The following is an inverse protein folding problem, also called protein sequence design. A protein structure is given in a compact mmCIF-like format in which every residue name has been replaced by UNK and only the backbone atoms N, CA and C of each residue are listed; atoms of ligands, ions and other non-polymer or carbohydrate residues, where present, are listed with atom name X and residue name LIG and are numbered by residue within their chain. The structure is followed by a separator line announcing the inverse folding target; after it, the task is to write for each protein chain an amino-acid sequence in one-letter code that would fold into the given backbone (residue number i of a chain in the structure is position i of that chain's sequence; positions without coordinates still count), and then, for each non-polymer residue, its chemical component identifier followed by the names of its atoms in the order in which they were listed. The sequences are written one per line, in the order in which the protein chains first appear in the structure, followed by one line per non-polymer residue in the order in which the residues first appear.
data_IF_244505544521
#
_entry.id   IF_244505544521
#
_cell.length_a   1.000
_cell.length_b   1.000
_cell.length_c   1.000
_cell.angle_alpha   90.00
_cell.angle_beta   90.00
_cell.angle_gamma   90.00
#
_symmetry.space_group_name_H-M   'P 1'
#
loop_
_entity.id
_entity.type
_entity.pdbx_description
1 polymer ?
#
# COMPACT_ATOMS: atom_id res chain seq x y z
N UNK A 1 16.05 12.66 -18.80
CA UNK A 1 14.97 11.60 -18.78
C UNK A 1 14.94 10.40 -20.41
N UNK A 2 14.44 11.54 -21.27
CA UNK A 2 14.62 11.67 -22.48
C UNK A 2 15.89 10.37 -22.88
N UNK A 3 16.94 10.92 -23.09
CA UNK A 3 18.14 10.34 -23.14
C UNK A 3 18.03 8.68 -22.75
N UNK A 4 17.53 8.49 -21.66
CA UNK A 4 17.24 6.87 -20.67
C UNK A 4 16.57 5.98 -21.97
N UNK A 5 15.18 6.87 -22.42
CA UNK A 5 14.12 6.20 -22.93
C UNK A 5 14.72 5.95 -24.45
N UNK A 6 15.31 7.04 -24.95
CA UNK A 6 16.24 6.48 -26.19
C UNK A 6 16.97 5.38 -26.42
N UNK A 7 17.85 5.21 -25.51
CA UNK A 7 18.88 4.40 -25.29
C UNK A 7 18.16 2.82 -25.26
N UNK A 8 17.38 3.14 -24.42
CA UNK A 8 16.45 1.54 -24.42
C UNK A 8 15.61 1.62 -25.25
N UNK A 9 15.33 2.22 -26.35
CA UNK A 9 14.48 2.24 -27.45
C UNK A 9 15.62 1.31 -28.85
N UNK A 10 16.80 2.38 -28.41
CA UNK A 10 17.80 1.74 -29.49
C UNK A 10 18.60 0.35 -29.75
N UNK A 11 18.61 0.00 -28.21
CA UNK A 11 19.07 -1.05 -27.43
C UNK A 11 18.04 -2.47 -27.31
N UNK A 12 16.83 -1.79 -27.35
CA UNK A 12 15.64 -2.80 -27.36
C UNK A 12 15.58 -3.21 -25.84
N UNK A 13 15.92 -2.75 -24.51
CA UNK A 13 16.13 -3.12 -23.22
C UNK A 13 14.40 -2.43 -23.03
N UNK A 14 13.92 -3.37 -21.99
CA UNK A 14 13.23 -2.86 -20.90
C UNK A 14 13.43 -1.48 -20.14
N UNK A 15 12.23 -0.78 -20.22
CA UNK A 15 11.85 0.44 -19.35
C UNK A 15 12.14 -0.05 -17.78
N UNK A 16 12.40 0.62 -16.89
CA UNK A 16 12.01 0.25 -15.44
C UNK A 16 12.46 1.58 -14.70
N UNK A 17 11.96 1.79 -13.54
CA UNK A 17 12.06 2.54 -12.97
C UNK A 17 13.40 2.92 -12.50
N UNK A 18 14.08 2.10 -12.07
CA UNK A 18 15.10 1.54 -11.34
C UNK A 18 16.16 1.96 -12.35
N UNK A 19 16.67 1.70 -13.66
CA UNK A 19 16.95 2.09 -14.92
C UNK A 19 17.10 3.70 -15.15
N UNK A 20 15.90 4.60 -15.34
CA UNK A 20 16.03 5.38 -15.18
C UNK A 20 16.75 6.18 -14.22
N UNK A 21 16.65 5.89 -12.65
CA UNK A 21 17.33 6.43 -11.61
C UNK A 21 18.80 6.09 -11.69
N UNK A 22 18.95 5.11 -12.38
CA UNK A 22 20.92 5.25 -12.49
C UNK A 22 21.33 6.08 -13.71
N UNK A 23 20.21 5.99 -14.78
CA UNK A 23 20.73 7.03 -15.49
C UNK A 23 20.73 8.24 -15.02
N UNK A 24 19.88 8.56 -14.12
CA UNK A 24 19.49 10.27 -13.88
C UNK A 24 20.63 10.25 -12.53
N UNK A 25 21.41 9.02 -12.65
CA UNK A 25 22.73 8.94 -11.17
C UNK A 25 21.82 9.38 -10.15
N UNK A 26 20.59 9.16 -9.58
CA UNK A 26 19.74 9.51 -8.36
C UNK A 26 19.42 7.62 -7.77
N UNK A 27 19.07 7.87 -6.53
CA UNK A 27 18.49 6.68 -5.74
C UNK A 27 16.88 6.87 -6.51
N UNK A 28 15.97 5.75 -6.16
CA UNK A 28 13.86 5.90 -6.39
C UNK A 28 13.74 6.61 -4.99
N UNK A 29 14.50 6.58 -4.08
CA UNK A 29 13.80 7.35 -3.06
C UNK A 29 13.98 9.18 -3.42
N UNK A 30 15.08 9.06 -4.35
CA UNK A 30 15.40 10.70 -4.62
C UNK A 30 14.30 11.34 -5.35
N UNK A 31 14.17 10.19 -6.24
CA UNK A 31 13.20 10.42 -7.62
C UNK A 31 11.60 10.62 -7.37
N UNK A 32 11.30 9.47 -6.32
CA UNK A 32 9.57 10.04 -5.40
C UNK A 32 9.66 11.19 -4.85
N UNK A 33 10.68 11.70 -4.11
CA UNK A 33 10.95 13.13 -3.30
C UNK A 33 10.36 13.94 -4.43
N UNK A 34 11.34 13.87 -5.41
CA UNK A 34 11.18 15.27 -6.32
C UNK A 34 9.86 14.65 -7.43
N UNK A 35 8.99 13.77 -7.16
CA UNK A 35 7.38 13.73 -8.03
C UNK A 35 6.59 14.72 -7.56
N UNK A 36 6.83 14.90 -6.09
CA UNK A 36 5.94 15.93 -5.51
C UNK A 36 5.93 17.20 -5.44
N UNK A 37 7.40 17.53 -6.25
CA UNK A 37 8.19 18.55 -6.36
C UNK A 37 7.61 19.27 -7.28
N UNK A 38 6.68 20.74 -7.67
CA UNK A 38 5.90 21.40 -8.62
C UNK A 38 6.88 21.51 -10.50
N UNK A 39 8.31 21.61 -9.78
CA UNK A 39 9.41 21.95 -10.53
C UNK A 39 9.59 20.70 -11.68
N UNK A 40 9.65 19.66 -11.09
CA UNK A 40 9.53 18.30 -11.00
C UNK A 40 8.65 17.07 -11.62
N UNK A 41 7.12 17.55 -10.72
CA UNK A 41 6.11 16.96 -11.29
C UNK A 41 6.00 16.41 -12.35
N UNK A 42 5.43 17.07 -13.70
CA UNK A 42 5.18 16.69 -14.44
C UNK A 42 6.26 16.05 -15.53
N UNK A 43 7.38 16.20 -15.46
CA UNK A 43 8.37 14.80 -16.15
C UNK A 43 8.64 14.14 -15.28
N UNK A 44 8.49 13.87 -14.22
CA UNK A 44 8.56 12.40 -13.41
C UNK A 44 7.43 11.82 -13.84
N UNK A 45 6.03 12.05 -13.44
CA UNK A 45 4.80 11.58 -13.42
C UNK A 45 4.76 10.88 -15.02
N UNK A 46 5.25 11.97 -16.08
CA UNK A 46 5.10 11.27 -17.60
C UNK A 46 6.47 9.99 -17.69
N UNK A 47 7.13 10.46 -17.02
CA UNK A 47 8.36 9.19 -17.26
C UNK A 47 7.87 8.28 -16.77
N UNK A 48 6.92 8.19 -15.59
CA UNK A 48 6.64 7.04 -14.66
C UNK A 48 5.14 6.08 -15.70
N UNK A 49 4.39 6.91 -16.26
CA UNK A 49 3.72 6.79 -16.85
C UNK A 49 3.93 5.74 -18.42
N UNK A 50 4.85 6.47 -19.16
CA UNK A 50 5.51 5.81 -20.02
C UNK A 50 6.00 4.23 -19.58
N UNK A 51 7.11 4.49 -18.56
CA UNK A 51 7.10 2.89 -18.44
C UNK A 51 5.97 1.92 -17.72
N UNK A 52 5.03 2.49 -16.87
CA UNK A 52 4.02 2.18 -17.03
C UNK A 52 2.93 1.19 -18.05
N UNK A 53 2.98 2.07 -19.40
CA UNK A 53 2.06 1.92 -20.30
C UNK A 53 3.11 0.90 -21.12
N UNK A 54 4.83 0.75 -21.52
CA UNK A 54 5.39 -0.39 -21.32
C UNK A 54 5.18 -1.38 -20.74
N UNK A 55 4.70 -1.76 -19.33
CA UNK A 55 4.49 -2.90 -18.44
C UNK A 55 3.44 -3.41 -19.05
N UNK A 56 2.59 -2.43 -19.01
CA UNK A 56 1.33 -3.00 -19.40
C UNK A 56 1.31 -3.80 -20.66
N UNK A 57 1.66 -3.37 -21.87
CA UNK A 57 1.98 -3.86 -23.09
C UNK A 57 2.34 -5.27 -22.84
N UNK A 58 3.55 -5.28 -22.43
CA UNK A 58 4.41 -6.69 -21.74
C UNK A 58 3.77 -8.02 -21.05
N UNK A 59 2.29 -7.47 -20.38
CA UNK A 59 1.74 -8.33 -19.55
C UNK A 59 0.83 -8.82 -20.62
N UNK A 60 0.63 -8.08 -21.50
CA UNK A 60 -0.28 -8.67 -22.81
C UNK A 60 0.49 -9.78 -23.97
N UNK A 61 1.48 -9.39 -23.98
CA UNK A 61 2.29 -10.26 -24.32
C UNK A 61 2.96 -11.70 -23.87
N UNK A 62 2.63 -11.68 -22.86
CA UNK A 62 2.76 -13.27 -21.64
C UNK A 62 3.72 -13.30 -20.90
N UNK A 63 4.89 -12.35 -21.46
CA UNK A 63 6.03 -12.44 -21.30
C UNK A 63 7.12 -13.38 -19.53
N UNK A 64 6.14 -12.77 -18.46
CA UNK A 64 6.04 -13.02 -17.15
C UNK A 64 5.14 -12.19 -16.56
N UNK A 65 4.00 -12.77 -16.34
CA UNK A 65 2.51 -12.04 -16.04
C UNK A 65 2.63 -11.90 -14.43
N UNK A 66 3.27 -13.11 -13.78
CA UNK A 66 3.61 -12.72 -12.16
C UNK A 66 4.62 -11.53 -11.68
N UNK A 67 5.41 -11.79 -12.68
CA UNK A 67 6.35 -9.81 -12.37
C UNK A 67 6.04 -9.28 -12.78
N UNK A 68 5.00 -8.97 -13.58
CA UNK A 68 4.54 -7.95 -14.38
C UNK A 68 3.42 -7.26 -13.04
N UNK A 69 2.26 -8.26 -12.67
CA UNK A 69 1.41 -8.04 -12.22
C UNK A 69 2.45 -7.79 -10.32
N UNK A 70 2.94 -8.28 -9.92
CA UNK A 70 3.13 -8.09 -8.67
C UNK A 70 4.65 -6.23 -9.38
N UNK A 71 5.09 -5.78 -10.13
CA UNK A 71 5.22 -4.67 -10.47
C UNK A 71 4.52 -3.96 -10.51
N UNK A 72 3.66 -4.11 -11.25
CA UNK A 72 1.90 -2.90 -11.07
C UNK A 72 1.13 -3.07 -9.71
N UNK A 73 1.59 -3.65 -8.66
CA UNK A 73 1.29 -3.66 -7.44
C UNK A 73 1.88 -2.93 -7.04
N UNK A 74 3.25 -3.09 -7.16
CA UNK A 74 4.05 -1.96 -6.03
C UNK A 74 4.49 -0.73 -6.74
N UNK A 75 4.37 -0.46 -7.94
CA UNK A 75 4.49 0.69 -8.57
C UNK A 75 3.91 1.70 -9.78
N UNK A 76 2.41 0.97 -9.76
CA UNK A 76 1.28 1.53 -10.31
C UNK A 76 0.21 1.81 -9.11
N UNK A 77 0.27 1.18 -8.25
CA UNK A 77 -1.04 1.12 -7.06
C UNK A 77 -2.23 0.43 -7.57
N UNK A 78 -1.90 -0.54 -8.45
CA UNK A 78 -2.96 -1.54 -8.45
C UNK A 78 -3.20 -2.39 -7.68
N UNK A 79 -4.41 -2.83 -7.14
CA UNK A 79 -5.34 -3.32 -6.12
C UNK A 79 -5.65 -4.69 -6.50
N UNK A 80 -5.39 -5.82 -5.90
CA UNK A 80 -6.58 -6.78 -5.92
C UNK A 80 -7.79 -6.31 -5.76
N UNK A 81 -9.50 -6.17 -6.86
CA UNK A 81 -10.17 -6.29 -5.78
C UNK A 81 -10.76 -7.29 -5.34
N UNK A 82 -11.23 -7.57 -4.31
CA UNK A 82 -11.37 -8.55 -3.45
C UNK A 82 -13.41 -8.53 -3.01
N UNK A 83 -14.03 -9.33 -3.19
CA UNK A 83 -15.53 -9.30 -3.15
C UNK A 83 -15.98 -10.29 -1.83
N UNK A 84 -15.72 -9.55 -0.73
CA UNK A 84 -15.85 -11.07 0.29
C UNK A 84 -16.99 -10.89 1.18
N UNK A 85 -18.20 -11.53 1.28
CA UNK A 85 -19.09 -12.09 1.20
C UNK A 85 -18.55 -12.73 3.00
N UNK A 86 -18.47 -11.77 3.96
CA UNK A 86 -18.43 -12.22 5.52
C UNK A 86 -19.74 -12.65 6.20
N UNK A 87 -19.90 -14.09 5.99
CA UNK A 87 -21.25 -14.59 7.03
C UNK A 87 -20.79 -14.30 8.26
N UNK A 88 -21.37 -13.73 9.50
CA UNK A 88 -21.02 -13.67 10.54
C UNK A 88 -22.08 -14.89 11.10
N UNK A 89 -21.49 -15.96 11.73
CA UNK A 89 -22.25 -16.82 12.06
C UNK A 89 -22.08 -17.47 13.43
N UNK A 90 -22.49 -18.03 14.41
CA UNK A 90 -22.07 -18.93 15.18
C UNK A 90 -21.53 -20.40 14.43
N UNK A 91 -20.95 -21.37 15.87
CA UNK A 91 -20.92 -23.02 15.44
C UNK A 91 -21.92 -23.49 14.48
N UNK A 92 -21.76 -24.05 13.33
CA UNK A 92 -22.53 -24.62 12.16
C UNK A 92 -23.20 -23.88 11.77
N UNK A 93 -23.38 -22.83 11.39
CA UNK A 93 -24.18 -21.58 11.24
C UNK A 93 -25.57 -21.29 12.14
N UNK A 94 -25.29 -21.27 13.59
CA UNK A 94 -26.18 -21.29 14.44
C UNK A 94 -26.00 -19.86 14.95
N UNK A 95 -26.89 -19.43 15.69
CA UNK A 95 -26.70 -18.01 16.16
C UNK A 95 -25.30 -17.89 17.11
N UNK A 96 -24.58 -16.27 17.16
CA UNK A 96 -24.08 -16.52 17.50
C UNK A 96 -23.94 -16.16 18.93
N UNK A 97 -23.30 -17.25 20.44
CA UNK A 97 -23.48 -17.35 21.49
C UNK A 97 -22.73 -16.32 21.83
N UNK A 98 -23.13 -15.20 22.72
CA UNK A 98 -22.18 -14.71 23.54
C UNK A 98 -22.43 -14.77 24.71
N UNK A 99 -21.40 -15.14 25.87
CA UNK A 99 -21.30 -15.36 27.03
C UNK A 99 -20.60 -13.84 27.81
N UNK A 100 -21.98 -13.51 28.47
CA UNK A 100 -20.92 -12.15 29.08
C UNK A 100 -21.07 -11.88 30.84
N UNK A 101 -19.97 -12.22 31.00
CA UNK A 101 -19.48 -12.39 32.36
C UNK A 101 -19.64 -10.99 33.13
N UNK A 102 -20.60 -10.39 33.90
CA UNK A 102 -20.80 -9.26 34.53
C UNK A 102 -20.30 -9.51 35.88
N UNK A 103 -19.12 -8.72 35.91
CA UNK A 103 -18.72 -8.58 37.58
C UNK A 103 -19.33 -7.39 37.86
N UNK A 104 -20.37 -7.54 38.94
CA UNK A 104 -20.62 -6.06 39.75
C UNK A 104 -19.27 -6.32 40.53
N UNK A 105 -18.67 -4.69 40.29
CA UNK A 105 -18.27 -4.28 41.28
C UNK A 105 -18.70 -4.12 42.60
N UNK A 106 -17.91 -4.76 43.72
CA UNK A 106 -18.40 -4.74 45.08
C UNK A 106 -19.23 -3.43 45.21
N UNK A 107 -19.92 -2.80 46.18
CA UNK A 107 -21.31 -2.42 46.39
C UNK A 107 -19.86 -1.87 48.09
N UNK A 108 -19.05 -0.67 47.43
CA UNK A 108 -18.28 0.12 48.59
C UNK A 108 -18.92 1.04 48.92
N UNK A 109 -18.95 0.90 50.35
CA UNK A 109 -19.36 2.49 50.96
C UNK A 109 -18.85 3.70 50.36
N UNK A 110 -19.59 5.01 50.42
CA UNK A 110 -19.09 6.13 50.16
C UNK A 110 -17.62 5.97 50.86
N UNK A 111 -17.59 6.04 52.05
CA UNK A 111 -16.84 6.25 53.03
C UNK A 111 -15.08 5.02 52.24
N UNK A 112 -15.70 4.32 52.17
CA UNK A 112 -15.07 2.78 51.78
C UNK A 112 -14.07 3.65 50.57
N UNK A 113 -14.62 4.35 49.59
CA UNK A 113 -14.22 4.88 48.25
C UNK A 113 -13.35 5.60 48.75
N UNK A 114 -14.05 6.52 49.21
CA UNK A 114 -13.20 7.76 49.26
C UNK A 114 -11.61 7.76 50.47
N UNK A 115 -11.93 6.87 51.23
CA UNK A 115 -10.76 6.27 52.05
C UNK A 115 -9.65 5.38 50.72
N UNK A 116 -9.82 4.59 50.00
CA UNK A 116 -8.84 3.66 49.33
C UNK A 116 -8.58 4.30 47.71
N UNK A 117 -9.87 5.01 47.26
CA UNK A 117 -9.39 5.80 46.05
C UNK A 117 -9.72 7.46 45.90
N UNK A 118 -9.82 8.04 47.31
CA UNK A 118 -10.19 9.62 47.98
C UNK A 118 -8.34 10.25 47.33
N UNK A 119 -8.48 11.10 46.42
CA UNK A 119 -7.11 12.10 46.34
C UNK A 119 -6.97 12.49 47.58
N UNK A 120 -6.13 12.38 48.21
CA UNK A 120 -5.76 13.31 49.21
C UNK A 120 -5.12 14.29 48.70
N UNK A 121 -6.63 15.48 49.15
CA UNK A 121 -5.69 17.19 48.82
C UNK A 121 -4.57 17.44 49.47
#
# INVERSE_FOLDING_TARGET
IEAYFKFCDDKIYPYTVHGLCVALGCTRETLCNYEDKPEFFDAIKAAKEKIRAFVEKELFLGKNQAAMIFWMKNNAGWKDQQEVKQEVTGKDGGPIKTEAEVTLRPSITREEWEKRYGFDK
#
